data_IF_106913413264
#
_entry.id   IF_106913413264
#
_cell.length_a   1.000
_cell.length_b   1.000
_cell.length_c   1.000
_cell.angle_alpha   90.00
_cell.angle_beta   90.00
_cell.angle_gamma   90.00
#
_symmetry.space_group_name_H-M   'P 1'
#
loop_
_entity.id
_entity.type
_entity.pdbx_description
1 polymer ?
#
# COMPACT_ATOMS: atom_id res chain seq x y z
N UNK A 1 24.08 49.60 -4.25
CA UNK A 1 24.76 48.56 -3.49
C UNK A 1 24.26 48.26 -2.52
N UNK A 2 23.25 47.61 -2.34
CA UNK A 2 22.78 47.07 -0.88
C UNK A 2 22.02 45.63 -0.75
N UNK A 3 22.89 44.87 -0.20
CA UNK A 3 22.87 43.51 -0.31
C UNK A 3 21.54 43.18 1.05
N UNK A 4 20.28 42.62 0.13
CA UNK A 4 19.61 42.27 1.60
C UNK A 4 19.62 40.65 1.01
N UNK A 5 19.81 39.95 2.33
CA UNK A 5 20.23 38.55 2.48
C UNK A 5 18.87 38.39 2.90
N UNK A 6 17.61 37.66 2.20
CA UNK A 6 16.93 36.72 3.12
C UNK A 6 17.30 35.42 3.22
N UNK A 7 18.02 34.79 4.11
CA UNK A 7 17.89 33.12 4.82
C UNK A 7 16.54 33.16 5.69
N UNK A 8 15.31 33.46 5.14
CA UNK A 8 14.39 32.67 5.66
C UNK A 8 14.51 30.86 6.07
N UNK A 9 14.92 30.85 6.95
CA UNK A 9 14.87 29.51 6.54
C UNK A 9 13.70 28.73 7.58
N UNK A 10 13.12 28.47 6.49
CA UNK A 10 11.41 27.59 7.07
C UNK A 10 12.06 26.98 7.75
N UNK A 11 11.17 26.47 9.02
CA UNK A 11 11.05 25.39 9.96
C UNK A 11 10.20 24.40 9.24
N UNK A 12 10.70 23.21 8.52
CA UNK A 12 9.71 22.32 8.52
C UNK A 12 9.17 21.73 9.84
N UNK A 13 7.84 21.54 9.84
CA UNK A 13 7.52 21.34 10.79
C UNK A 13 7.27 19.49 10.79
N UNK A 14 8.21 19.05 12.12
CA UNK A 14 8.06 17.78 12.56
C UNK A 14 7.04 16.96 13.09
N UNK A 15 6.02 17.49 12.30
CA UNK A 15 4.57 16.43 12.78
C UNK A 15 4.64 14.97 11.52
N UNK A 16 4.58 14.12 12.72
CA UNK A 16 4.57 12.76 12.30
C UNK A 16 3.40 12.42 10.99
N UNK A 17 3.36 12.51 9.33
CA UNK A 17 2.70 12.70 8.88
C UNK A 17 1.33 11.98 8.67
N UNK A 18 1.16 10.55 9.93
CA UNK A 18 0.01 10.16 10.14
C UNK A 18 0.26 9.39 11.60
N UNK A 19 -0.62 8.68 12.10
CA UNK A 19 -0.59 8.34 13.10
C UNK A 19 -0.55 6.75 12.80
N UNK A 20 0.08 5.58 13.29
CA UNK A 20 0.77 4.40 13.87
C UNK A 20 -0.22 3.70 15.01
N UNK A 21 -0.69 2.50 15.14
CA UNK A 21 -1.21 1.97 15.61
C UNK A 21 -0.07 1.28 17.01
N UNK A 22 -0.24 1.36 18.07
CA UNK A 22 1.14 0.74 19.05
C UNK A 22 1.30 -0.26 19.04
N UNK A 23 0.63 -1.57 18.38
CA UNK A 23 1.45 -2.68 17.54
C UNK A 23 1.97 -2.98 16.84
N UNK A 24 1.73 -2.01 16.15
CA UNK A 24 2.78 -1.77 14.53
C UNK A 24 3.85 -1.08 15.02
N UNK A 25 4.27 -0.75 16.21
CA UNK A 25 5.72 0.04 16.50
C UNK A 25 6.33 -0.54 15.89
N UNK A 26 6.87 -1.96 16.20
CA UNK A 26 7.96 -2.88 15.82
C UNK A 26 8.72 -2.52 14.30
N UNK A 27 7.65 -2.03 13.41
CA UNK A 27 7.46 -1.81 11.93
C UNK A 27 7.77 -0.23 11.27
N UNK A 28 8.05 0.57 12.80
CA UNK A 28 8.51 1.86 12.85
C UNK A 28 10.30 1.78 12.59
N UNK A 29 10.46 0.92 11.52
CA UNK A 29 11.93 0.71 11.71
C UNK A 29 12.18 0.92 10.15
N UNK A 30 13.77 1.42 9.68
CA UNK A 30 13.70 1.46 7.97
C UNK A 30 14.11 0.08 7.57
N UNK A 31 14.28 -0.10 6.95
CA UNK A 31 14.00 -1.22 5.53
C UNK A 31 14.73 -2.00 5.72
N UNK A 32 16.33 -1.86 6.01
CA UNK A 32 17.50 -2.45 6.02
C UNK A 32 17.30 -2.67 7.80
N UNK A 33 17.04 -1.90 8.19
CA UNK A 33 16.87 -2.48 10.01
C UNK A 33 15.98 -3.42 9.89
N UNK A 34 14.61 -3.81 9.05
CA UNK A 34 14.18 -4.86 9.08
C UNK A 34 14.35 -6.01 8.56
N UNK A 35 15.19 -6.19 7.22
CA UNK A 35 15.75 -6.95 6.78
C UNK A 35 16.89 -7.86 7.39
N UNK A 36 17.41 -6.71 8.39
CA UNK A 36 18.71 -7.63 9.57
C UNK A 36 18.07 -8.39 10.39
N UNK A 37 16.88 -8.32 10.63
CA UNK A 37 15.76 -8.86 11.60
C UNK A 37 15.44 -9.67 11.15
N UNK A 38 14.67 -10.16 9.53
CA UNK A 38 14.17 -11.04 8.88
C UNK A 38 15.07 -11.63 7.53
N UNK A 39 16.34 -11.79 8.34
CA UNK A 39 17.42 -12.42 7.02
C UNK A 39 17.02 -13.71 5.88
N UNK A 40 15.97 -14.14 6.26
CA UNK A 40 15.10 -15.12 5.32
C UNK A 40 14.58 -14.11 3.99
N UNK A 41 13.78 -12.88 4.05
CA UNK A 41 13.52 -11.91 3.41
C UNK A 41 14.56 -11.14 2.45
N UNK A 42 14.90 -10.74 1.46
CA UNK A 42 15.99 -9.96 0.27
C UNK A 42 15.17 -8.91 0.36
N UNK A 43 13.86 -8.45 -0.21
CA UNK A 43 13.37 -7.10 0.08
C UNK A 43 11.52 -7.27 0.50
N UNK A 44 11.56 -5.91 0.90
CA UNK A 44 10.12 -5.68 0.94
C UNK A 44 9.62 -5.31 -0.16
N UNK A 45 7.84 -5.47 0.66
CA UNK A 45 6.90 -4.87 -0.18
C UNK A 45 5.98 -4.67 0.76
N UNK A 46 4.83 -3.36 0.61
CA UNK A 46 3.97 -2.98 1.34
C UNK A 46 2.66 -2.81 0.52
N UNK A 47 1.20 -2.55 0.88
CA UNK A 47 0.17 -3.25 0.54
C UNK A 47 -0.97 -1.55 1.60
N UNK A 48 -1.72 -1.02 0.89
CA UNK A 48 -2.73 -0.37 1.46
C UNK A 48 -3.92 -0.61 1.08
N UNK A 49 -5.16 -1.09 2.48
CA UNK A 49 -6.25 -1.33 2.45
C UNK A 49 -6.75 -0.23 2.84
N UNK A 50 -7.72 0.41 1.70
CA UNK A 50 -8.23 1.67 2.04
C UNK A 50 -9.82 0.94 1.81
N UNK A 51 -10.44 1.36 3.26
CA UNK A 51 -12.02 1.03 3.27
C UNK A 51 -13.41 2.64 2.96
N UNK A 52 -13.92 2.64 2.31
CA UNK A 52 -15.06 3.75 2.16
C UNK A 52 -16.41 2.57 2.39
N UNK A 53 -17.46 3.21 2.93
CA UNK A 53 -18.43 2.37 2.79
C UNK A 53 -18.63 1.13 2.71
N UNK A 54 -17.93 0.17 3.26
CA UNK A 54 -17.99 -1.44 2.87
C UNK A 54 -16.88 -1.89 1.70
N UNK A 55 -16.55 -0.67 0.84
CA UNK A 55 -15.71 -1.14 -0.61
C UNK A 55 -14.74 -0.87 0.29
N UNK A 56 -13.46 -1.56 -0.99
CA UNK A 56 -12.16 -1.25 -0.49
C UNK A 56 -11.77 -1.38 -2.39
N UNK A 57 -10.94 -0.12 -2.00
CA UNK A 57 -9.98 0.20 -3.10
C UNK A 57 -9.03 -1.05 -3.75
N UNK A 58 -8.94 -1.38 -4.89
CA UNK A 58 -8.27 -1.83 -5.79
C UNK A 58 -7.95 -0.84 -7.15
N UNK A 59 -6.72 -1.26 -7.48
CA UNK A 59 -5.82 -0.56 -8.42
C UNK A 59 -5.39 -1.74 -9.83
N UNK A 60 -5.55 -1.50 -11.46
CA UNK A 60 -4.93 -2.45 -11.79
C UNK A 60 -3.88 -2.03 -12.18
N UNK A 61 -3.15 -2.80 -12.25
CA UNK A 61 -1.62 -2.87 -13.10
C UNK A 61 -1.84 -2.39 -14.23
N UNK A 62 -1.47 -1.86 -15.17
CA UNK A 62 -0.89 -1.28 -16.38
C UNK A 62 -0.76 -2.48 -16.97
N UNK A 63 -1.18 -2.05 -18.46
CA UNK A 63 -0.89 -3.26 -19.60
C UNK A 63 0.21 -3.21 -20.28
N UNK A 64 1.06 -2.29 -20.08
CA UNK A 64 2.70 -2.12 -20.40
C UNK A 64 3.68 -2.87 -19.50
N UNK A 65 2.91 -3.23 -17.95
CA UNK A 65 3.99 -3.93 -16.92
C UNK A 65 4.20 -4.91 -17.67
N UNK A 66 5.86 -5.30 -17.02
CA UNK A 66 7.04 -6.40 -17.56
C UNK A 66 5.98 -7.74 -17.21
N UNK A 67 6.00 -7.44 -15.64
CA UNK A 67 5.20 -8.52 -15.01
C UNK A 67 3.88 -8.86 -14.15
N UNK A 68 3.10 -9.59 -14.53
CA UNK A 68 1.37 -9.83 -14.02
C UNK A 68 0.63 -8.11 -15.05
N UNK A 69 0.88 -7.97 -16.14
CA UNK A 69 0.19 -6.82 -16.43
C UNK A 69 -1.34 -7.20 -16.65
N UNK A 70 -2.58 -5.82 -15.67
CA UNK A 70 -3.98 -5.98 -16.10
C UNK A 70 -4.34 -6.57 -14.93
N UNK A 71 -3.92 -7.21 -13.74
CA UNK A 71 -4.56 -7.94 -12.56
C UNK A 71 -4.80 -6.57 -11.58
N UNK A 72 -5.23 -7.35 -10.88
CA UNK A 72 -5.77 -5.94 -9.69
C UNK A 72 -5.03 -6.76 -8.11
N UNK A 73 -5.31 -5.40 -7.78
CA UNK A 73 -3.92 -5.47 -6.19
C UNK A 73 -4.81 -4.05 -5.34
N UNK A 74 -4.13 -4.09 -4.47
CA UNK A 74 -4.06 -2.87 -3.01
C UNK A 74 -2.91 -2.23 -3.36
N UNK A 75 -3.22 -0.72 -3.62
CA UNK A 75 -2.72 -0.32 -3.82
C UNK A 75 -1.47 -0.32 -2.95
N UNK A 76 0.38 -0.36 -3.83
CA UNK A 76 1.66 -0.55 -2.58
C UNK A 76 2.70 -0.88 -3.43
N UNK A 77 3.86 -0.52 -3.23
CA UNK A 77 5.25 -1.06 -3.72
C UNK A 77 5.91 -1.32 -2.97
N UNK A 78 7.11 -1.46 -3.49
CA UNK A 78 8.42 -1.96 -2.94
C UNK A 78 8.93 -0.77 -1.91
N UNK A 79 9.33 -1.52 -0.52
CA UNK A 79 10.03 -0.51 0.63
C UNK A 79 11.28 -0.16 -0.33
N UNK A 80 11.28 1.24 0.06
CA UNK A 80 12.84 2.22 -0.50
C UNK A 80 13.52 2.19 0.66
N UNK A 81 15.22 2.57 0.39
CA UNK A 81 15.72 2.56 1.38
C UNK A 81 16.01 3.91 1.95
N UNK A 82 15.16 4.79 1.21
CA UNK A 82 15.01 6.38 1.67
C UNK A 82 13.52 6.28 2.44
N UNK A 83 12.96 5.55 2.32
CA UNK A 83 11.96 5.45 3.11
C UNK A 83 12.43 5.62 4.62
N UNK A 84 12.10 7.09 5.41
CA UNK A 84 12.04 6.53 6.71
C UNK A 84 11.71 5.33 8.09
N UNK A 85 11.08 4.27 7.16
CA UNK A 85 10.54 3.44 7.82
C UNK A 85 9.37 2.36 6.85
N UNK A 86 9.55 1.27 7.27
CA UNK A 86 8.53 0.47 6.23
C UNK A 86 7.40 1.11 6.29
N UNK A 87 6.23 1.36 7.26
CA UNK A 87 5.31 2.57 7.32
C UNK A 87 5.35 3.39 6.91
N UNK A 88 6.19 4.15 5.95
CA UNK A 88 6.36 5.41 5.41
C UNK A 88 5.93 4.75 4.09
N UNK A 89 7.07 3.52 3.68
CA UNK A 89 6.72 3.06 2.04
C UNK A 89 5.22 2.93 2.17
N UNK A 90 4.22 2.83 3.23
CA UNK A 90 2.59 2.60 2.40
C UNK A 90 1.99 3.89 2.06
N UNK A 91 2.51 5.09 3.47
CA UNK A 91 2.16 6.09 2.69
C UNK A 91 2.99 6.93 1.43
N UNK A 92 3.95 6.84 1.37
CA UNK A 92 4.41 6.88 0.25
C UNK A 92 3.53 6.74 -1.06
N UNK A 93 3.68 4.85 -1.27
CA UNK A 93 3.15 4.04 -2.32
C UNK A 93 1.80 4.73 -2.86
N UNK A 94 0.75 4.96 -1.33
CA UNK A 94 -0.56 5.40 -1.66
C UNK A 94 -0.51 6.63 -2.41
N UNK A 95 0.19 7.57 -1.67
CA UNK A 95 0.23 9.02 -2.30
C UNK A 95 0.70 9.23 -4.13
N UNK A 96 1.64 8.11 -4.33
CA UNK A 96 1.80 8.22 -5.46
C UNK A 96 1.15 7.42 -6.57
N UNK A 97 0.35 6.93 -6.24
CA UNK A 97 -0.32 5.10 -6.85
C UNK A 97 -1.56 6.27 -7.20
N UNK A 98 -2.22 6.81 -6.29
CA UNK A 98 -3.82 7.21 -5.86
C UNK A 98 -4.27 8.65 -5.55
N UNK A 99 -3.08 9.57 -5.07
CA UNK A 99 -3.10 10.92 -4.72
C UNK A 99 -4.18 10.76 -2.82
N UNK A 100 -3.52 9.47 -2.09
CA UNK A 100 -4.35 9.39 -1.24
C UNK A 100 -3.57 9.55 -0.12
N UNK A 101 -4.05 10.53 0.97
CA UNK A 101 -3.07 10.98 2.29
C UNK A 101 -3.27 10.20 3.35
N UNK A 102 -2.47 9.10 3.62
CA UNK A 102 -2.37 7.86 5.18
C UNK A 102 -2.50 9.13 6.56
N UNK A 103 -3.72 8.95 7.00
CA UNK A 103 -3.67 9.79 8.68
C UNK A 103 -3.35 8.77 9.45
N UNK A 104 -3.65 7.58 9.62
CA UNK A 104 -3.66 6.43 10.28
C UNK A 104 -3.36 5.18 9.74
N UNK A 105 -2.28 4.22 10.06
CA UNK A 105 -2.13 3.00 9.74
C UNK A 105 -2.49 2.08 11.31
N UNK A 106 -3.79 1.17 11.21
CA UNK A 106 -4.32 0.59 12.46
C UNK A 106 -3.91 -0.36 12.73
N UNK A 107 -4.04 -1.27 10.92
CA UNK A 107 -3.55 -2.87 12.02
C UNK A 107 -2.93 -3.26 10.45
N UNK A 108 -1.67 -4.36 10.63
CA UNK A 108 -1.63 -5.03 9.78
C UNK A 108 -2.73 -6.45 9.29
N UNK A 109 -2.51 -6.87 8.20
CA UNK A 109 -3.66 -7.74 7.36
C UNK A 109 -2.81 -8.70 7.02
N UNK A 110 -3.48 -9.67 7.69
CA UNK A 110 -3.07 -11.16 7.39
C UNK A 110 -1.22 -10.98 7.91
N UNK A 111 -0.78 -12.67 7.44
CA UNK A 111 0.70 -12.88 7.74
C UNK A 111 1.67 -12.43 7.10
N UNK A 112 1.00 -11.04 5.93
CA UNK A 112 2.10 -11.02 4.79
C UNK A 112 2.27 -12.03 3.82
N UNK A 113 2.22 -11.50 2.15
CA UNK A 113 2.33 -12.35 1.39
C UNK A 113 3.96 -12.85 1.09
N UNK A 114 4.62 -14.14 0.82
CA UNK A 114 5.54 -14.08 0.23
C UNK A 114 5.64 -14.48 -0.94
N UNK A 115 6.61 -14.16 -2.01
CA UNK A 115 6.72 -14.51 -3.20
C UNK A 115 8.36 -14.59 -3.54
N UNK A 116 8.64 -14.54 -4.95
CA UNK A 116 10.01 -14.52 -5.42
C UNK A 116 10.44 -14.01 -7.07
N UNK A 117 10.88 -12.95 -7.25
CA UNK A 117 11.52 -12.81 -8.25
C UNK A 117 12.36 -13.13 -9.19
N UNK A 118 13.14 -13.15 -10.33
CA UNK A 118 13.98 -13.74 -10.85
C UNK A 118 14.13 -15.37 -10.93
N UNK A 119 14.89 -15.79 -10.85
CA UNK A 119 15.22 -17.34 -11.19
C UNK A 119 16.30 -17.98 -10.46
N UNK A 120 17.05 -19.09 -10.85
CA UNK A 120 17.78 -19.92 -10.02
C UNK A 120 18.68 -19.42 -8.56
N UNK A 121 19.89 -19.21 -8.16
CA UNK A 121 20.62 -18.27 -7.33
C UNK A 121 19.93 -17.11 -7.32
N UNK A 122 20.00 -16.13 -8.30
CA UNK A 122 19.67 -15.23 -8.32
C UNK A 122 18.07 -14.46 -7.70
N UNK A 123 17.33 -15.48 -7.59
CA UNK A 123 15.72 -14.91 -7.18
C UNK A 123 16.21 -14.24 -5.78
N UNK A 124 15.02 -13.18 -5.66
CA UNK A 124 15.14 -12.65 -4.54
C UNK A 124 13.78 -13.09 -3.89
N UNK A 125 13.69 -13.17 -2.51
CA UNK A 125 12.68 -13.58 -1.77
C UNK A 125 12.25 -12.42 -1.19
N UNK A 126 10.77 -11.83 -1.32
CA UNK A 126 10.05 -11.29 -0.86
C UNK A 126 8.81 -11.21 0.43
N UNK A 127 8.59 -10.56 0.78
CA UNK A 127 7.81 -10.39 1.74
C UNK A 127 6.53 -9.17 1.71
N UNK A 128 5.57 -9.17 1.17
CA UNK A 128 4.31 -8.11 0.68
C UNK A 128 3.54 -8.04 2.47
N UNK A 129 3.95 -6.64 2.94
CA UNK A 129 2.69 -6.78 4.64
C UNK A 129 1.57 -5.64 3.94
N UNK A 130 0.87 -5.91 4.66
CA UNK A 130 -0.08 -5.34 3.83
C UNK A 130 -0.72 -4.77 5.64
N UNK A 131 -1.62 -3.35 5.44
CA UNK A 131 -2.52 -2.44 6.27
C UNK A 131 -3.75 -2.34 5.91
N UNK A 132 -4.60 -2.29 6.98
CA UNK A 132 -5.73 -1.36 6.98
C UNK A 132 -5.00 0.55 7.33
N UNK A 133 -5.44 1.21 6.33
CA UNK A 133 -5.37 3.01 6.64
C UNK A 133 -6.51 3.32 6.56
N UNK A 134 -6.10 4.64 7.63
CA UNK A 134 -7.28 5.42 7.33
C UNK A 134 -6.78 6.93 6.17
N UNK A 135 -7.65 7.02 5.58
CA UNK A 135 -7.20 8.59 4.75
C UNK A 135 -7.48 9.98 4.65
N UNK A 136 -6.68 11.03 4.65
CA UNK A 136 -7.80 12.70 4.52
C UNK A 136 -8.71 12.83 3.63
N UNK A 137 -9.09 12.03 2.81
CA UNK A 137 -9.94 12.11 1.56
C UNK A 137 -11.34 11.49 2.64
N UNK A 138 -11.41 10.83 3.87
CA UNK A 138 -12.16 9.91 3.68
C UNK A 138 -13.68 10.78 3.77
N UNK A 139 -13.67 11.76 4.85
CA UNK A 139 -14.80 12.81 4.93
C UNK A 139 -15.51 13.18 3.48
N UNK A 140 -14.82 12.74 2.64
CA UNK A 140 -15.56 13.30 1.08
C UNK A 140 -16.88 12.23 0.83
N UNK A 141 -17.98 12.84 -0.06
CA UNK A 141 -19.22 11.83 -0.33
C UNK A 141 -18.11 10.63 -1.34
N UNK A 142 -17.49 11.58 -2.22
CA UNK A 142 -16.52 10.60 -3.09
C UNK A 142 -14.62 10.74 -2.93
N UNK A 143 -14.51 9.93 -3.09
CA UNK A 143 -12.58 9.93 -2.79
C UNK A 143 -11.98 9.93 -3.83
N UNK A 144 -11.62 10.90 -4.63
CA UNK A 144 -11.47 11.32 -5.95
C UNK A 144 -9.96 10.15 -6.36
N UNK A 145 -10.24 9.69 -6.89
CA UNK A 145 -8.71 8.55 -7.44
C UNK A 145 -7.54 9.41 -7.93
N UNK A 146 -6.50 9.33 -8.06
CA UNK A 146 -5.79 9.82 -9.29
C UNK A 146 -4.33 8.64 -9.67
N UNK A 147 -4.88 8.18 -10.69
CA UNK A 147 -3.40 7.44 -10.64
C UNK A 147 -1.92 7.76 -11.13
N UNK A 148 -1.37 6.70 -10.77
CA UNK A 148 -0.04 7.25 -11.68
C UNK A 148 -0.08 6.24 -13.04
N UNK A 149 -0.57 7.19 -14.32
CA UNK A 149 -0.83 6.55 -14.99
C UNK A 149 0.20 5.43 -16.24
N UNK A 150 1.76 5.44 -15.52
CA UNK A 150 2.40 4.35 -16.05
C UNK A 150 2.44 3.09 -15.06
N UNK A 151 1.88 3.24 -13.86
CA UNK A 151 1.87 1.84 -13.17
C UNK A 151 0.79 1.01 -13.35
N UNK A 152 -0.66 2.14 -13.09
CA UNK A 152 -1.75 1.78 -13.02
C UNK A 152 -2.77 2.22 -14.01
N UNK A 153 -3.89 2.08 -14.68
CA UNK A 153 -4.70 2.00 -15.92
C UNK A 153 -6.38 2.12 -15.04
N UNK A 154 -6.51 1.26 -14.27
CA UNK A 154 -7.74 1.43 -13.71
C UNK A 154 -7.90 1.70 -12.06
N UNK A 155 -9.16 1.62 -11.89
CA UNK A 155 -9.75 1.27 -10.27
C UNK A 155 -11.06 1.09 -9.78
N UNK A 156 -11.10 0.19 -8.53
CA UNK A 156 -12.75 -0.22 -8.28
C UNK A 156 -12.27 -0.05 -7.11
N UNK A 157 -13.83 0.16 -6.77
CA UNK A 157 -14.57 -0.34 -5.34
C UNK A 157 -15.26 -1.09 -5.13
N UNK A 158 -14.60 -2.19 -4.37
CA UNK A 158 -15.11 -3.56 -4.77
C UNK A 158 -15.78 -4.10 -3.20
N UNK A 159 -16.97 -5.13 -3.26
CA UNK A 159 -17.55 -5.55 -2.30
C UNK A 159 -16.50 -6.78 -1.90
N UNK A 160 -16.71 -7.23 -0.62
CA UNK A 160 -15.91 -8.34 -0.53
C UNK A 160 -17.20 -9.64 -1.08
N UNK A 161 -17.98 -9.61 -1.35
CA UNK A 161 -18.86 -10.25 -2.83
C UNK A 161 -18.05 -10.31 -3.73
N UNK A 162 -17.79 -9.36 -4.15
CA UNK A 162 -17.52 -9.42 -5.86
C UNK A 162 -15.72 -9.98 -5.66
N UNK A 163 -14.47 -9.34 -4.36
CA UNK A 163 -13.89 -10.08 -4.76
C UNK A 163 -14.39 -12.37 -4.71
N UNK A 164 -14.85 -12.31 -3.78
CA UNK A 164 -15.17 -14.02 -3.39
C UNK A 164 -15.91 -14.59 -4.96
N UNK A 165 -16.70 -13.88 -5.55
CA UNK A 165 -17.24 -13.94 -7.18
C UNK A 165 -16.10 -14.01 -8.20
N UNK A 166 -15.03 -12.77 -8.11
CA UNK A 166 -14.15 -12.69 -8.60
C UNK A 166 -14.37 -11.76 -10.00
N UNK A 167 -15.69 -11.26 -9.63
CA UNK A 167 -16.06 -10.07 -10.79
C UNK A 167 -17.04 -9.17 -10.21
N UNK A 168 -16.40 -8.11 -10.80
CA UNK A 168 -17.58 -6.71 -10.19
C UNK A 168 -17.94 -5.79 -11.48
N UNK A 169 -19.39 -5.76 -11.95
CA UNK A 169 -19.86 -5.06 -13.14
C UNK A 169 -19.22 -5.47 -14.63
N UNK A 170 -19.55 -6.85 -14.21
CA UNK A 170 -19.00 -7.61 -15.55
C UNK A 170 -17.29 -7.49 -15.91
N UNK A 171 -16.51 -6.68 -14.90
CA UNK A 171 -15.23 -6.77 -15.11
C UNK A 171 -14.42 -8.15 -13.97
N UNK A 172 -13.77 -8.69 -14.71
CA UNK A 172 -13.11 -9.70 -13.75
C UNK A 172 -11.78 -9.36 -12.61
N UNK A 173 -12.05 -9.71 -11.64
CA UNK A 173 -10.88 -9.46 -10.73
C UNK A 173 -9.82 -10.67 -10.83
N UNK A 174 -8.78 -10.43 -11.43
CA UNK A 174 -7.79 -10.89 -11.73
C UNK A 174 -6.51 -11.23 -10.80
N UNK A 175 -6.01 -11.49 -9.46
CA UNK A 175 -5.17 -11.01 -8.89
C UNK A 175 -3.79 -11.99 -9.57
N UNK A 176 -2.34 -11.05 -8.95
CA UNK A 176 -1.62 -11.76 -9.25
C UNK A 176 -1.48 -13.62 -8.48
N UNK A 177 -1.51 -13.69 -7.00
CA UNK A 177 -1.72 -14.90 -6.32
C UNK A 177 -3.04 -15.19 -5.69
N UNK A 178 -3.14 -16.07 -5.44
CA UNK A 178 -4.58 -16.43 -4.27
C UNK A 178 -4.40 -16.53 -3.15
N UNK A 179 -3.13 -16.06 -2.82
CA UNK A 179 -2.62 -15.67 -1.30
C UNK A 179 -2.64 -14.08 -1.11
N UNK A 180 -2.63 -12.94 -2.74
CA UNK A 180 -3.26 -11.97 -2.72
C UNK A 180 -4.57 -11.90 -2.34
N UNK A 181 -5.59 -12.98 -2.75
CA UNK A 181 -6.87 -12.68 -3.18
C UNK A 181 -7.22 -12.82 -1.60
N UNK A 182 -6.46 -14.14 -0.79
CA UNK A 182 -6.56 -14.41 0.95
C UNK A 182 -6.44 -13.14 0.98
N UNK A 183 -5.53 -12.34 1.18
CA UNK A 183 -5.23 -10.76 2.35
C UNK A 183 -6.37 -9.93 1.74
N UNK A 184 -6.80 -9.46 0.64
CA UNK A 184 -7.91 -8.66 0.26
C UNK A 184 -9.64 -9.53 1.27
N UNK A 185 -9.39 -10.83 0.77
CA UNK A 185 -10.88 -11.38 2.12
C UNK A 185 -10.59 -11.38 3.35
N UNK A 186 -9.40 -11.05 3.80
CA UNK A 186 -8.68 -11.28 5.31
C UNK A 186 -8.93 -9.56 5.57
N UNK A 187 -8.96 -8.92 4.89
CA UNK A 187 -8.95 -6.98 4.96
C UNK A 187 -10.17 -6.81 5.69
N UNK A 188 -11.31 -7.54 4.74
CA UNK A 188 -12.82 -7.00 4.89
C UNK A 188 -12.98 -8.38 5.79
N UNK A 189 -12.71 -9.43 6.61
CA UNK A 189 -12.93 -10.10 7.88
C UNK A 189 -12.65 -9.35 8.66
N UNK A 190 -11.32 -8.76 8.71
CA UNK A 190 -11.09 -8.10 9.84
C UNK A 190 -12.17 -6.69 9.99
N UNK A 191 -12.59 -5.65 9.04
CA UNK A 191 -13.29 -5.16 8.64
C UNK A 191 -14.85 -4.98 9.63
N UNK A 192 -15.36 -6.85 9.24
CA UNK A 192 -16.80 -6.97 9.76
C UNK A 192 -16.26 -7.28 11.30
N UNK A 193 -15.22 -7.86 11.75
CA UNK A 193 -15.35 -7.86 13.64
C UNK A 193 -15.01 -6.58 14.27
N UNK A 194 -14.59 -5.82 13.48
CA UNK A 194 -14.58 -4.25 14.31
C UNK A 194 -15.63 -3.41 14.04
N UNK A 195 -16.65 -3.94 13.19
CA UNK A 195 -17.75 -2.90 12.69
C UNK A 195 -19.04 -3.52 14.17
#
# INVERSE_FOLDING_TARGET
MSTRDFSGQGTVSSAKPFTVAEDLAHLSVSHRAYLQRHPQWQQLAVGALVFKAGRLLLVQRSATERAFPNVWEVPGGSVDSDDETVLHAVARELEEETGLHVTSIDHEVGVGVQFRTGSGENGTNWLKLAFEVAVAEQEAEEIAIRLDPVEHQDYLWVEEEDVRRGEVNGTRLEFMTADQRALVLEGFRLKREAA
#
